data_IF_307409698284
#
_entry.id   IF_307409698284
#
_cell.length_a   1.000
_cell.length_b   1.000
_cell.length_c   1.000
_cell.angle_alpha   90.00
_cell.angle_beta   90.00
_cell.angle_gamma   90.00
#
_symmetry.space_group_name_H-M   'P 1'
#
loop_
_entity.id
_entity.type
_entity.pdbx_description
1 polymer ?
#
# COMPACT_ATOMS: atom_id res chain seq x y z
N UNK A 1 0.68 2.63 18.15
CA UNK A 1 0.05 1.58 17.34
C UNK A 1 -1.31 1.46 18.26
N UNK A 2 -2.19 2.29 16.88
CA UNK A 2 -3.60 2.40 17.59
C UNK A 2 -4.37 1.20 16.52
N UNK A 3 -5.41 0.01 17.67
CA UNK A 3 -6.35 -0.46 16.58
C UNK A 3 -7.52 0.07 16.79
N UNK A 4 -7.85 -0.09 15.12
CA UNK A 4 -9.74 0.13 14.89
C UNK A 4 -9.97 -0.56 15.07
N UNK A 5 -11.17 -1.72 15.57
CA UNK A 5 -11.93 -2.48 15.29
C UNK A 5 -13.26 -1.89 14.30
N UNK A 6 -13.44 -2.64 13.51
CA UNK A 6 -14.91 -2.41 12.57
C UNK A 6 -15.66 -3.60 11.85
N UNK A 7 -16.96 -3.84 11.69
CA UNK A 7 -17.36 -5.27 11.48
C UNK A 7 -17.23 -5.77 10.50
N UNK A 8 -17.05 -5.36 9.45
CA UNK A 8 -16.87 -5.79 8.23
C UNK A 8 -15.94 -4.81 7.31
N UNK A 9 -15.43 -5.32 5.99
CA UNK A 9 -14.67 -4.65 4.89
C UNK A 9 -15.23 -3.23 4.33
N UNK A 10 -16.73 -3.01 4.40
CA UNK A 10 -17.02 -1.77 3.85
C UNK A 10 -17.28 -1.04 5.20
N UNK A 11 -17.41 -1.01 6.64
CA UNK A 11 -17.19 -0.32 7.41
C UNK A 11 -15.92 -0.14 7.64
N UNK A 12 -14.39 -1.03 7.20
CA UNK A 12 -12.97 -0.81 6.96
C UNK A 12 -13.15 0.64 6.14
N UNK A 13 -13.73 -0.09 5.16
CA UNK A 13 -12.97 1.10 3.90
C UNK A 13 -13.75 2.07 4.26
N UNK A 14 -14.92 2.77 4.72
CA UNK A 14 -15.54 3.79 4.93
C UNK A 14 -14.52 4.56 5.81
N UNK A 15 -14.55 3.76 7.00
CA UNK A 15 -13.16 4.36 7.93
C UNK A 15 -12.10 4.53 7.86
N UNK A 16 -11.31 3.85 6.63
CA UNK A 16 -9.84 4.42 6.02
C UNK A 16 -10.07 5.69 5.24
N UNK A 17 -10.82 5.61 4.55
CA UNK A 17 -11.34 7.21 3.66
C UNK A 17 -11.71 8.14 4.45
N UNK A 18 -11.99 7.89 5.70
CA UNK A 18 -12.61 9.22 6.32
C UNK A 18 -11.54 9.79 6.72
N UNK A 19 -10.09 8.85 7.22
CA UNK A 19 -8.89 9.32 7.30
C UNK A 19 -8.18 9.97 6.58
N UNK A 20 -8.37 9.50 5.55
CA UNK A 20 -6.99 10.16 4.76
C UNK A 20 -8.31 11.03 3.91
N UNK A 21 -9.22 11.06 3.67
CA UNK A 21 -10.41 12.41 3.63
C UNK A 21 -9.91 13.79 4.46
N UNK A 22 -10.17 13.37 5.73
CA UNK A 22 -9.63 14.14 6.42
C UNK A 22 -8.40 14.81 6.84
N UNK A 23 -7.05 14.29 6.26
CA UNK A 23 -5.82 14.55 5.73
C UNK A 23 -5.87 15.60 4.99
N UNK A 24 -6.82 15.40 3.36
CA UNK A 24 -6.22 16.13 2.79
C UNK A 24 -7.38 17.60 2.77
N UNK A 25 -8.51 17.38 3.28
CA UNK A 25 -8.65 18.69 4.21
C UNK A 25 -8.13 19.37 4.60
N UNK A 26 -7.18 18.98 5.66
CA UNK A 26 -6.98 19.70 6.76
C UNK A 26 -5.44 20.19 6.00
N UNK A 27 -4.88 19.40 5.21
CA UNK A 27 -3.74 19.33 4.10
C UNK A 27 -3.78 19.56 2.62
N UNK A 28 -4.30 20.79 1.95
CA UNK A 28 -4.84 20.44 0.38
C UNK A 28 -3.57 19.92 -0.51
N UNK A 29 -2.47 19.73 -0.17
CA UNK A 29 -1.22 19.55 -0.43
C UNK A 29 -0.95 18.48 -0.02
N UNK A 30 -0.85 17.36 0.97
CA UNK A 30 -0.94 16.65 1.02
C UNK A 30 -0.20 15.67 0.38
N UNK A 31 1.03 15.23 0.63
CA UNK A 31 1.71 13.56 0.04
C UNK A 31 0.56 12.44 0.69
N UNK A 32 0.29 11.46 -0.22
CA UNK A 32 -0.31 10.23 -0.06
C UNK A 32 0.68 8.96 -0.86
N UNK A 33 0.60 8.13 0.28
CA UNK A 33 1.15 7.24 0.21
C UNK A 33 -0.10 6.16 -0.35
N UNK A 34 -0.01 5.44 -1.29
CA UNK A 34 -1.00 4.52 -1.66
C UNK A 34 -0.32 3.23 -2.02
N UNK A 35 -1.40 2.09 -2.02
CA UNK A 35 -1.05 0.79 -2.09
C UNK A 35 -2.28 0.30 -3.14
N UNK A 36 -2.15 -0.63 -3.89
CA UNK A 36 -2.61 -1.63 -4.48
C UNK A 36 -3.03 -2.86 -4.40
N UNK A 37 -3.64 -3.92 -4.96
CA UNK A 37 -4.51 -5.11 -4.45
C UNK A 37 -5.81 -4.25 -4.24
N UNK A 38 -6.21 -5.89 -3.70
CA UNK A 38 -7.83 -5.65 -3.43
C UNK A 38 -8.29 -4.86 -1.84
N UNK A 39 -7.40 -5.23 -0.70
CA UNK A 39 -7.65 -3.96 -0.01
C UNK A 39 -7.58 -2.64 0.33
N UNK A 40 -7.30 -2.01 -0.61
CA UNK A 40 -8.00 -0.53 -0.70
C UNK A 40 -8.78 -0.22 -1.29
N UNK A 41 -9.56 -1.18 -2.26
CA UNK A 41 -10.45 -0.70 -3.28
C UNK A 41 -11.57 -0.01 -2.71
N UNK A 42 -12.45 -0.81 -2.02
CA UNK A 42 -13.57 0.39 -1.25
C UNK A 42 -12.77 1.35 -0.60
N UNK A 43 -11.55 1.86 0.10
CA UNK A 43 -11.24 2.97 0.55
C UNK A 43 -11.56 3.99 -0.80
N UNK A 44 -11.12 3.58 -1.48
CA UNK A 44 -10.66 3.96 -3.26
C UNK A 44 -12.35 4.76 -3.37
N UNK A 45 -12.66 4.12 -3.61
CA UNK A 45 -14.34 3.98 -4.00
C UNK A 45 -14.87 4.96 -3.21
N UNK A 46 -15.31 5.03 -1.89
CA UNK A 46 -15.58 6.16 -1.07
C UNK A 46 -14.94 7.30 -1.25
N UNK A 47 -13.29 7.57 -1.69
CA UNK A 47 -12.86 8.77 -1.98
C UNK A 47 -13.49 9.34 -2.91
N UNK A 48 -13.72 8.48 -3.89
CA UNK A 48 -14.46 9.11 -5.15
C UNK A 48 -15.98 9.32 -5.16
N UNK A 49 -16.51 8.70 -4.11
CA UNK A 49 -17.76 9.33 -3.72
C UNK A 49 -17.90 10.59 -3.49
N UNK A 50 -17.15 10.64 -1.81
CA UNK A 50 -16.41 11.90 -1.46
C UNK A 50 -16.56 13.31 -2.52
N UNK A 51 -15.51 12.56 -3.50
CA UNK A 51 -14.77 13.59 -4.67
C UNK A 51 -16.27 14.23 -5.59
N UNK A 52 -17.23 13.20 -5.65
CA UNK A 52 -18.24 13.33 -6.57
C UNK A 52 -19.36 14.38 -5.82
N UNK A 53 -19.68 13.86 -4.60
CA UNK A 53 -20.30 15.01 -3.86
C UNK A 53 -19.53 15.93 -3.23
N UNK A 54 -18.63 16.85 -4.02
CA UNK A 54 -18.01 17.93 -3.78
C UNK A 54 -17.31 18.25 -2.22
N UNK A 55 -16.91 16.91 -1.87
CA UNK A 55 -16.55 17.15 -0.45
C UNK A 55 -15.22 17.04 -0.13
N UNK A 56 -14.80 16.45 -1.16
CA UNK A 56 -12.53 16.73 -1.25
C UNK A 56 -12.62 17.18 -2.81
N UNK A 57 -11.47 17.76 -2.62
CA UNK A 57 -10.30 18.70 -3.68
C UNK A 57 -8.86 18.20 -3.77
N UNK A 58 -8.94 16.79 -4.52
CA UNK A 58 -7.26 16.42 -4.98
C UNK A 58 -6.42 17.19 -5.91
N UNK A 59 -6.79 18.37 -6.32
CA UNK A 59 -5.75 19.40 -6.92
C UNK A 59 -4.63 19.36 -7.35
N UNK A 60 -4.66 19.52 -5.65
CA UNK A 60 -3.10 19.91 -4.91
C UNK A 60 -2.03 18.71 -4.60
N UNK A 61 -3.03 17.64 -4.50
CA UNK A 61 -2.43 16.48 -3.81
C UNK A 61 -1.70 15.59 -4.59
N UNK A 62 -0.58 14.94 -4.27
CA UNK A 62 0.61 14.48 -4.79
C UNK A 62 0.63 13.16 -4.48
N UNK A 63 0.95 12.09 -5.17
CA UNK A 63 1.14 10.58 -4.75
C UNK A 63 1.97 9.82 -4.85
N UNK A 64 2.27 8.79 -4.38
CA UNK A 64 3.08 8.29 -4.13
C UNK A 64 3.15 6.63 -4.04
N UNK A 65 3.27 5.42 -4.93
CA UNK A 65 2.86 4.28 -4.55
C UNK A 65 3.74 3.11 -4.15
N UNK A 66 3.75 2.56 -3.68
CA UNK A 66 4.69 1.11 -2.87
C UNK A 66 5.28 0.62 -3.80
N UNK A 67 5.04 0.19 -4.81
CA UNK A 67 5.47 -0.95 -5.77
C UNK A 67 4.71 -0.90 -7.28
N UNK A 68 5.39 -1.81 -7.83
CA UNK A 68 5.26 -2.01 -9.46
C UNK A 68 5.82 -3.08 -9.71
N UNK A 69 5.18 -4.04 -10.67
CA UNK A 69 5.68 -5.16 -11.49
C UNK A 69 6.77 -4.52 -12.59
N UNK A 70 8.08 -5.01 -12.52
CA UNK A 70 9.30 -5.18 -13.34
C UNK A 70 8.78 -5.86 -14.36
N UNK A 71 9.06 -5.27 -15.52
CA UNK A 71 8.57 -5.42 -16.68
C UNK A 71 7.33 -5.28 -17.88
N UNK A 72 6.05 -4.77 -16.81
CA UNK A 72 5.04 -4.40 -17.05
C UNK A 72 4.76 -2.65 -17.56
N UNK A 73 4.37 -2.15 -18.57
CA UNK A 73 4.37 -0.64 -18.80
C UNK A 73 2.90 -0.12 -18.36
N UNK A 74 2.47 0.81 -17.86
CA UNK A 74 1.51 1.47 -17.42
C UNK A 74 0.27 1.28 -17.88
N UNK A 75 0.15 1.04 -18.94
CA UNK A 75 -0.97 0.68 -20.22
C UNK A 75 -1.32 -0.97 -20.16
N UNK A 76 -0.45 -1.75 -19.49
CA UNK A 76 -0.46 -3.19 -19.12
C UNK A 76 -2.05 -3.14 -18.04
N UNK A 77 -3.12 -3.75 -18.05
CA UNK A 77 -3.88 -4.17 -17.71
C UNK A 77 -4.06 -4.54 -15.96
N UNK A 78 -2.61 -5.26 -16.01
CA UNK A 78 -1.83 -5.84 -14.69
C UNK A 78 -1.11 -5.24 -14.04
N UNK A 79 -0.92 -3.96 -14.55
CA UNK A 79 0.39 -3.01 -13.55
C UNK A 79 0.34 -1.90 -12.66
N UNK A 80 0.57 -1.54 -11.85
CA UNK A 80 -0.19 -0.99 -10.25
C UNK A 80 -0.77 0.38 -11.03
N UNK A 81 -0.05 0.84 -12.07
CA UNK A 81 -0.03 2.38 -12.76
C UNK A 81 -1.15 2.00 -13.27
N UNK A 82 -1.91 1.13 -14.18
CA UNK A 82 -3.55 0.57 -14.78
C UNK A 82 -3.96 0.70 -13.38
N UNK A 83 -4.07 -0.46 -12.30
CA UNK A 83 -4.92 -0.04 -11.31
C UNK A 83 -5.18 1.48 -10.56
N UNK A 84 -3.99 2.19 -10.10
CA UNK A 84 -4.46 3.13 -9.39
C UNK A 84 -4.84 4.00 -10.73
N UNK A 85 -5.06 4.20 -11.81
CA UNK A 85 -5.62 4.95 -12.85
C UNK A 85 -7.27 4.60 -12.73
N UNK A 86 -7.39 3.07 -12.82
CA UNK A 86 -8.50 2.54 -13.10
C UNK A 86 -9.69 2.79 -12.12
N UNK A 87 -8.86 2.75 -10.71
CA UNK A 87 -9.59 2.26 -9.38
C UNK A 87 -9.75 4.04 -8.54
N UNK A 88 -9.18 5.32 -9.03
CA UNK A 88 -8.76 6.38 -8.24
C UNK A 88 -8.88 7.38 -9.29
N UNK A 89 -7.38 7.45 -9.72
CA UNK A 89 -7.13 8.54 -10.23
C UNK A 89 -7.46 9.62 -11.69
N UNK A 90 -8.36 8.18 -12.42
CA UNK A 90 -9.14 8.70 -13.85
C UNK A 90 -10.86 9.13 -13.63
N UNK A 91 -10.95 9.01 -11.98
CA UNK A 91 -12.28 9.42 -11.13
C UNK A 91 -12.19 10.41 -10.35
N UNK A 92 -11.12 11.25 -9.80
CA UNK A 92 -10.96 12.40 -9.34
C UNK A 92 -10.22 13.48 -10.37
N UNK A 93 -10.41 14.80 -9.31
CA UNK A 93 -9.39 15.88 -9.77
C UNK A 93 -7.91 16.07 -9.86
N UNK A 94 -7.49 14.78 -9.64
CA UNK A 94 -5.41 14.70 -9.51
C UNK A 94 -4.98 15.17 -10.79
N UNK A 95 -3.92 16.10 -10.11
CA UNK A 95 -2.85 16.24 -11.90
C UNK A 95 -2.23 15.19 -12.15
N UNK A 96 -2.78 14.36 -12.60
CA UNK A 96 -1.91 13.33 -13.29
C UNK A 96 -0.22 13.26 -12.85
N UNK A 97 0.72 14.64 -13.23
CA UNK A 97 1.90 14.69 -13.27
C UNK A 97 2.46 14.34 -12.14
N UNK A 98 1.32 14.71 -10.64
CA UNK A 98 1.84 14.24 -9.05
C UNK A 98 1.43 13.03 -8.36
N UNK A 99 1.15 12.18 -9.76
CA UNK A 99 1.04 10.92 -9.48
C UNK A 99 2.24 9.63 -9.87
N UNK A 100 3.34 9.28 -8.99
CA UNK A 100 4.27 8.35 -9.10
C UNK A 100 3.93 6.93 -8.72
N UNK A 101 4.29 6.43 -9.54
CA UNK A 101 4.43 4.84 -8.96
C UNK A 101 6.12 4.68 -9.97
N UNK A 102 6.73 3.18 -9.37
CA UNK A 102 7.73 2.75 -9.98
C UNK A 102 7.79 2.55 -11.19
N UNK A 103 8.66 2.67 -12.20
CA UNK A 103 8.67 2.51 -13.46
C UNK A 103 8.99 1.17 -13.61
N UNK A 104 8.07 0.34 -13.90
CA UNK A 104 8.11 -1.11 -14.39
C UNK A 104 8.66 -1.22 -15.71
N UNK A 105 9.07 -0.73 -16.68
CA UNK A 105 9.55 -1.03 -18.03
C UNK A 105 10.85 -0.23 -17.76
N UNK A 106 11.36 0.17 -16.68
CA UNK A 106 12.74 -0.21 -16.51
C UNK A 106 13.82 -1.25 -16.24
N UNK A 107 15.00 -1.79 -17.41
CA UNK A 107 14.79 -3.39 -17.25
C UNK A 107 16.30 -3.29 -16.16
N UNK A 108 17.12 -2.20 -15.95
CA UNK A 108 17.98 -1.69 -15.19
C UNK A 108 17.45 -1.59 -13.44
N UNK A 109 17.37 -2.27 -12.47
CA UNK A 109 16.74 -2.52 -11.56
C UNK A 109 17.58 -1.45 -10.62
N UNK A 110 19.07 -1.14 -10.78
CA UNK A 110 19.44 -0.08 -10.18
C UNK A 110 19.22 1.39 -10.52
N UNK A 111 19.22 1.18 -11.97
CA UNK A 111 18.65 2.77 -12.34
C UNK A 111 17.21 3.22 -12.26
N UNK A 112 16.20 1.75 -11.79
CA UNK A 112 15.15 2.17 -11.60
C UNK A 112 14.43 2.65 -9.80
N UNK A 113 15.60 2.08 -9.03
CA UNK A 113 15.13 1.89 -7.80
C UNK A 113 15.58 3.44 -7.11
N UNK A 114 16.64 3.73 -7.53
CA UNK A 114 17.56 5.00 -7.30
C UNK A 114 16.87 6.03 -8.37
N UNK A 115 16.32 6.03 -9.31
CA UNK A 115 15.69 7.43 -9.93
C UNK A 115 14.10 7.42 -9.07
N UNK A 116 13.63 6.28 -8.63
CA UNK A 116 12.58 6.61 -7.31
C UNK A 116 12.69 7.02 -6.14
N UNK A 117 13.87 6.30 -5.49
CA UNK A 117 14.68 6.93 -4.03
C UNK A 117 15.08 8.45 -4.15
N UNK A 118 15.88 8.86 -5.10
CA UNK A 118 15.42 10.39 -5.64
C UNK A 118 14.25 11.16 -5.92
N UNK A 119 13.50 10.80 -6.55
CA UNK A 119 12.15 11.14 -6.03
C UNK A 119 10.93 11.34 -5.19
N UNK A 120 11.20 10.23 -4.04
CA UNK A 120 10.79 10.49 -2.89
C UNK A 120 11.42 11.32 -2.53
N UNK A 121 12.68 11.25 -2.06
CA UNK A 121 13.52 12.10 -1.41
C UNK A 121 13.23 13.76 -1.61
N UNK A 122 13.24 14.17 -2.74
CA UNK A 122 12.74 15.86 -3.60
C UNK A 122 11.29 15.76 -3.21
N UNK A 123 10.01 14.68 -3.04
CA UNK A 123 8.51 14.65 -2.62
C UNK A 123 8.85 14.90 -1.19
N UNK A 124 9.93 14.27 -0.29
CA UNK A 124 9.31 14.24 1.12
C UNK A 124 8.68 13.19 1.69
N UNK A 125 8.44 12.76 3.08
CA UNK A 125 8.04 11.68 3.79
C UNK A 125 6.05 11.99 3.36
N UNK A 126 5.58 10.51 2.66
CA UNK A 126 3.79 11.07 2.84
C UNK A 126 3.25 11.24 3.56
N UNK A 127 2.27 11.90 3.90
CA UNK A 127 1.86 12.67 5.24
C UNK A 127 0.88 11.43 5.49
N UNK A 128 0.36 10.58 5.11
CA UNK A 128 -0.52 9.45 5.16
C UNK A 128 0.23 8.47 4.27
N UNK A 129 0.28 7.01 4.54
CA UNK A 129 0.74 6.31 3.95
C UNK A 129 -0.29 4.65 4.02
N UNK A 130 -1.62 4.32 3.65
CA UNK A 130 -2.26 2.97 3.17
C UNK A 130 -1.13 2.24 3.10
N UNK A 131 -1.60 1.35 3.72
CA UNK A 131 -0.99 -0.02 3.68
C UNK A 131 -2.34 -1.49 3.59
N UNK A 132 -1.67 -2.74 2.91
CA UNK A 132 -2.29 -4.29 3.12
C UNK A 132 -1.68 -4.52 4.03
N UNK A 133 -2.04 -5.92 4.12
CA UNK A 133 -1.18 -6.96 4.88
C UNK A 133 -1.10 -8.34 4.21
N UNK A 134 0.61 -8.50 3.57
CA UNK A 134 0.27 -10.09 3.18
C UNK A 134 0.03 -10.94 4.26
N UNK A 135 -0.37 -12.17 3.64
CA UNK A 135 -0.33 -13.43 4.50
C UNK A 135 0.57 -14.23 5.19
N UNK A 136 1.79 -13.73 5.03
CA UNK A 136 3.04 -13.96 5.16
C UNK A 136 3.68 -12.30 6.64
N UNK A 137 2.62 -11.44 6.42
CA UNK A 137 3.16 -10.34 6.90
C UNK A 137 3.75 -9.41 6.26
N UNK A 138 4.00 -9.39 4.76
CA UNK A 138 4.48 -8.45 4.47
C UNK A 138 4.14 -6.99 4.07
N UNK A 139 4.46 -6.29 3.61
CA UNK A 139 3.53 -4.85 3.84
C UNK A 139 4.56 -4.51 2.21
N UNK A 140 4.03 -3.70 1.34
CA UNK A 140 4.49 -3.62 -0.19
C UNK A 140 5.21 -5.48 -0.37
N UNK A 141 5.58 -5.20 -1.25
CA UNK A 141 6.49 -6.70 -1.32
C UNK A 141 8.00 -6.75 -0.94
N UNK A 142 7.67 -6.13 0.51
CA UNK A 142 8.98 -6.55 1.80
C UNK A 142 9.08 -7.75 1.73
N UNK A 143 9.40 -8.61 1.52
CA UNK A 143 8.92 -10.41 1.78
C UNK A 143 9.52 -10.58 3.20
N UNK A 144 9.04 -11.37 3.54
CA UNK A 144 9.93 -12.29 5.10
C UNK A 144 11.28 -12.59 4.34
N UNK A 145 12.42 -11.56 5.39
CA UNK A 145 14.09 -11.93 4.89
C UNK A 145 14.82 -12.20 6.12
N UNK A 146 16.08 -11.91 6.09
CA UNK A 146 16.83 -11.83 7.22
C UNK A 146 17.34 -10.29 7.87
N UNK A 147 16.90 -9.04 7.19
CA UNK A 147 17.02 -7.93 7.46
C UNK A 147 15.87 -7.19 7.01
N UNK A 148 15.82 -5.96 7.06
CA UNK A 148 14.85 -4.60 6.80
C UNK A 148 15.68 -3.87 5.82
N UNK A 149 15.05 -3.79 4.54
CA UNK A 149 14.96 -3.08 3.82
C UNK A 149 15.50 -1.60 3.58
N UNK A 150 15.69 -0.61 3.44
CA UNK A 150 15.51 0.69 3.95
C UNK A 150 14.92 1.65 2.13
N UNK A 151 15.41 1.02 1.38
CA UNK A 151 15.68 2.03 0.00
C UNK A 151 14.53 1.57 -0.58
N UNK A 152 13.94 1.71 -1.70
CA UNK A 152 13.26 1.38 -2.87
C UNK A 152 14.52 -0.11 -3.60
N UNK A 153 13.94 -0.81 -4.02
CA UNK A 153 14.77 -2.28 -4.13
C UNK A 153 13.99 -3.29 -5.29
N UNK A 154 14.30 -3.83 -5.72
CA UNK A 154 14.08 -5.03 -6.93
C UNK A 154 13.97 -6.41 -5.96
N UNK A 155 12.56 -7.13 -6.28
CA UNK A 155 12.41 -7.71 -5.37
C UNK A 155 12.32 -8.91 -6.09
N UNK A 156 12.48 -10.62 -5.96
CA UNK A 156 11.79 -11.87 -6.01
C UNK A 156 10.55 -12.30 -5.66
N UNK A 157 9.91 -12.50 -6.39
CA UNK A 157 8.23 -12.54 -6.09
C UNK A 157 8.60 -14.07 -5.33
N UNK A 158 8.02 -13.90 -4.34
CA UNK A 158 8.02 -15.61 -3.58
C UNK A 158 6.62 -16.74 -4.53
N UNK A 159 6.86 -17.63 -4.32
CA UNK A 159 6.30 -18.68 -4.96
C UNK A 159 4.67 -18.45 -4.76
N UNK A 160 4.55 -18.17 -3.03
CA UNK A 160 3.03 -17.93 -2.73
C UNK A 160 2.42 -16.32 -3.06
N UNK A 161 3.34 -15.42 -3.43
CA UNK A 161 3.25 -14.14 -4.03
C UNK A 161 2.29 -14.30 -5.33
N UNK A 162 3.19 -15.31 -6.08
CA UNK A 162 3.02 -15.65 -7.31
C UNK A 162 1.64 -16.37 -7.76
N UNK A 163 1.43 -17.19 -6.67
CA UNK A 163 0.09 -17.68 -6.46
C UNK A 163 -1.33 -17.27 -6.43
N UNK A 164 -0.75 -15.74 -5.93
CA UNK A 164 -1.89 -15.29 -5.24
C UNK A 164 -2.32 -14.48 -6.11
N UNK A 165 -1.46 -13.78 -7.12
CA UNK A 165 -1.35 -12.80 -8.45
C UNK A 165 -2.04 -14.06 -9.50
N UNK A 166 -1.52 -14.68 -8.99
CA UNK A 166 -2.55 -15.63 -10.61
C UNK A 166 -3.72 -15.56 -11.31
N UNK A 167 -4.57 -15.16 -9.90
CA UNK A 167 -5.72 -14.85 -10.33
C UNK A 167 -6.18 -13.36 -11.55
N UNK A 168 -4.95 -12.77 -11.53
CA UNK A 168 -5.38 -11.88 -12.48
C UNK A 168 -4.84 -11.80 -13.54
N UNK A 169 -3.57 -12.97 -14.15
CA UNK A 169 -3.06 -13.00 -15.02
C UNK A 169 -3.67 -13.82 -15.99
N UNK A 170 -4.00 -14.21 -17.05
CA UNK A 170 -4.01 -15.04 -17.95
C UNK A 170 -3.72 -16.58 -17.75
N UNK A 171 -2.18 -16.61 -17.78
CA UNK A 171 -1.35 -18.00 -16.93
C UNK A 171 -0.38 -17.43 -15.93
N UNK A 172 -0.07 -18.54 -15.29
CA UNK A 172 1.32 -18.51 -14.33
C UNK A 172 2.11 -17.72 -15.00
N UNK A 173 3.01 -18.40 -16.44
CA UNK A 173 3.99 -18.10 -16.89
C UNK A 173 3.59 -16.10 -17.07
N UNK A 174 2.64 -15.67 -17.32
CA UNK A 174 2.61 -14.30 -17.54
C UNK A 174 2.44 -13.39 -16.13
N UNK A 175 2.14 -14.17 -15.04
CA UNK A 175 2.92 -13.37 -13.49
C UNK A 175 4.41 -12.79 -13.50
N UNK A 176 4.73 -11.36 -13.44
CA UNK A 176 5.85 -10.95 -13.43
C UNK A 176 6.71 -11.65 -12.41
N UNK A 177 7.84 -12.59 -12.53
CA UNK A 177 8.74 -12.30 -11.58
C UNK A 177 9.46 -11.82 -9.96
N UNK A 178 9.44 -10.19 -11.01
CA UNK A 178 9.72 -9.51 -9.79
C UNK A 178 9.19 -8.16 -9.98
N UNK A 179 9.39 -7.62 -9.20
CA UNK A 179 9.12 -5.93 -8.58
C UNK A 179 9.89 -5.00 -7.95
N UNK A 180 9.55 -3.58 -8.47
CA UNK A 180 10.15 -2.52 -7.39
C UNK A 180 9.23 -2.08 -6.50
N UNK A 181 9.73 -2.08 -5.14
CA UNK A 181 9.25 -2.05 -3.82
C UNK A 181 10.01 -1.02 -3.02
N UNK A 182 8.95 -0.12 -2.58
CA UNK A 182 9.69 0.67 -1.20
C UNK A 182 10.15 0.23 -0.18
N UNK A 183 11.17 -0.02 0.38
CA UNK A 183 11.33 -0.31 1.29
C UNK A 183 10.97 -0.26 2.50
N UNK A 184 11.62 -0.94 3.76
CA UNK A 184 10.77 -0.89 5.24
C UNK A 184 11.06 0.35 5.85
N UNK A 185 12.44 1.34 5.51
CA UNK A 185 12.77 2.32 6.31
C UNK A 185 12.19 3.59 5.50
N UNK A 186 11.83 3.71 4.18
CA UNK A 186 10.89 4.48 3.64
C UNK A 186 9.42 4.60 4.31
N UNK A 187 9.10 3.36 4.52
CA UNK A 187 7.98 3.03 4.62
C UNK A 187 6.97 3.86 6.27
N UNK A 188 8.47 3.28 7.02
CA UNK A 188 8.93 3.71 8.34
C UNK A 188 9.22 5.40 8.21
N UNK A 189 9.26 6.20 7.74
CA UNK A 189 9.66 7.49 7.48
C UNK A 189 8.22 8.27 6.99
N UNK A 190 7.38 7.56 6.77
CA UNK A 190 6.03 8.20 6.27
C UNK A 190 5.40 8.99 7.78
N UNK A 191 4.57 9.94 7.81
CA UNK A 191 4.23 11.03 9.00
C UNK A 191 3.25 10.19 9.99
N UNK A 192 2.50 9.23 9.07
CA UNK A 192 1.52 8.22 9.61
C UNK A 192 0.93 7.48 8.65
N UNK A 193 0.81 5.89 9.57
CA UNK A 193 0.65 4.69 8.49
C UNK A 193 -0.49 4.43 8.74
N UNK A 194 -1.40 4.06 7.96
CA UNK A 194 -3.10 3.39 8.11
C UNK A 194 -3.37 1.77 7.02
N UNK A 195 -2.87 0.90 8.13
CA UNK A 195 -3.06 -0.67 7.59
C UNK A 195 -4.44 -0.87 7.46
N UNK A 196 -4.57 -1.68 6.53
CA UNK A 196 -6.58 -2.06 6.23
C UNK A 196 -6.50 -3.43 6.48
N UNK A 197 -6.87 -4.02 7.05
CA UNK A 197 -6.25 -5.89 7.15
C UNK A 197 -7.80 -5.95 6.98
N UNK A 198 -8.89 -7.24 6.54
CA UNK A 198 -10.20 -7.93 6.77
C UNK A 198 -10.27 -9.50 6.24
N UNK A 199 -11.07 -9.89 6.82
CA UNK A 199 -11.03 -11.87 6.65
C UNK A 199 -10.31 -12.28 7.64
N UNK A 200 -10.88 -13.62 7.62
CA UNK A 200 -10.17 -14.25 9.07
C UNK A 200 -9.00 -15.07 8.92
N UNK A 201 -8.60 -15.22 7.15
CA UNK A 201 -7.49 -15.37 7.13
C UNK A 201 -6.18 -14.78 7.47
N UNK A 202 -6.12 -13.80 8.07
CA UNK A 202 -5.53 -12.91 7.86
C UNK A 202 -5.42 -12.72 9.57
N UNK A 203 -6.11 -13.26 10.20
CA UNK A 203 -6.08 -13.02 11.99
C UNK A 203 -5.09 -13.98 12.49
N UNK A 204 -4.15 -14.95 11.96
CA UNK A 204 -3.14 -15.14 12.64
C UNK A 204 -1.75 -14.63 12.36
N UNK A 205 -1.81 -14.07 10.95
CA UNK A 205 -0.76 -13.14 10.94
C UNK A 205 -0.65 -11.91 11.59
N UNK A 206 -2.21 -10.74 11.03
CA UNK A 206 -2.63 -10.30 11.97
C UNK A 206 -2.04 -9.99 13.60
N UNK A 207 -1.92 -10.89 14.42
CA UNK A 207 -1.50 -11.31 16.06
C UNK A 207 -0.05 -11.39 15.92
N UNK A 208 0.61 -12.05 14.71
CA UNK A 208 1.94 -11.83 14.93
C UNK A 208 2.70 -10.53 14.62
N UNK A 209 1.92 -10.08 13.58
CA UNK A 209 2.46 -8.54 13.63
C UNK A 209 2.12 -7.56 14.68
N UNK A 210 1.18 -7.65 15.50
CA UNK A 210 0.92 -6.25 16.72
C UNK A 210 1.34 -6.91 17.92
N UNK A 211 1.70 -8.24 18.15
CA UNK A 211 1.42 -9.23 19.20
C UNK A 211 2.99 -10.09 19.41
N UNK A 212 3.46 -10.18 18.35
CA UNK A 212 4.72 -11.26 18.14
C UNK A 212 5.83 -9.87 18.03
N UNK A 213 7.44 -10.91 18.16
CA UNK A 213 8.54 -9.69 18.27
C UNK A 213 8.50 -9.13 17.00
N UNK A 214 9.08 -7.72 17.08
CA UNK A 214 9.75 -7.30 16.05
C UNK A 214 10.30 -8.24 15.26
N UNK A 215 10.30 -8.50 13.81
CA UNK A 215 11.39 -9.42 13.27
C UNK A 215 10.89 -9.28 11.51
N UNK A 216 12.45 -9.11 10.72
CA UNK A 216 12.16 -9.03 9.75
C UNK A 216 11.22 -10.36 8.67
N UNK A 217 11.27 -11.59 9.67
CA UNK A 217 10.72 -12.42 9.14
C UNK A 217 9.18 -12.53 9.22
N UNK A 218 8.78 -11.45 9.95
CA UNK A 218 7.27 -10.79 9.36
C UNK A 218 7.09 -9.48 9.77
N UNK A 219 7.55 -8.62 8.17
CA UNK A 219 8.05 -7.69 7.83
C UNK A 219 6.83 -6.28 8.74
N UNK A 220 5.62 -6.57 8.80
CA UNK A 220 4.77 -5.85 9.17
C UNK A 220 5.06 -5.21 10.61
N UNK A 221 5.92 -6.71 11.75
CA UNK A 221 5.46 -6.62 12.99
C UNK A 221 6.70 -5.17 12.92
N UNK A 222 7.52 -4.34 11.95
CA UNK A 222 8.06 -3.06 12.42
C UNK A 222 7.17 -1.77 13.14
N UNK A 223 6.06 -2.33 12.44
CA UNK A 223 5.05 -1.12 12.46
C UNK A 223 4.70 -0.33 13.82
N UNK A 224 5.11 -1.84 14.71
CA UNK A 224 5.23 -1.58 16.74
C UNK A 224 5.83 -0.43 16.59
N UNK A 225 6.65 0.22 16.27
CA UNK A 225 7.85 0.68 16.70
C UNK A 225 7.19 2.08 15.54
N UNK A 226 6.10 2.51 14.96
CA UNK A 226 5.84 3.55 14.27
C UNK A 226 5.23 4.39 14.99
N UNK A 227 5.03 5.84 15.10
CA UNK A 227 4.79 6.58 16.18
C UNK A 227 3.63 7.19 15.90
N UNK A 228 2.97 7.02 14.49
CA UNK A 228 1.14 7.16 14.51
C UNK A 228 0.95 5.99 13.51
N UNK A 229 0.83 5.04 14.11
CA UNK A 229 -0.04 3.26 13.08
C UNK A 229 -0.87 3.10 13.65
N UNK A 230 -2.01 3.16 12.99
CA UNK A 230 -3.25 2.94 12.95
C UNK A 230 -3.68 1.62 12.16
N UNK A 231 -3.62 0.67 12.50
CA UNK A 231 -4.47 -0.31 12.34
C UNK A 231 -6.04 -0.86 11.83
N UNK A 232 -7.00 -0.49 11.21
CA UNK A 232 -8.40 -0.67 10.83
C UNK A 232 -8.33 -2.33 10.08
N UNK A 233 -9.00 -3.06 10.95
CA UNK A 233 -9.12 -4.38 11.18
C UNK A 233 -10.70 -5.01 11.12
N UNK A 234 -11.06 -5.36 10.15
CA UNK A 234 -12.58 -6.31 11.00
C UNK A 234 -12.49 -7.16 12.38
N UNK A 235 -13.68 -7.87 12.33
CA UNK A 235 -13.76 -8.35 13.34
C UNK A 235 -13.38 -9.50 12.94
N UNK A 236 -13.21 -10.01 11.92
CA UNK A 236 -12.77 -11.53 11.21
C UNK A 236 -11.33 -11.95 11.30
N UNK A 237 -10.52 -10.62 10.58
CA UNK A 237 -9.52 -10.29 10.81
C UNK A 237 -8.69 -10.42 12.35
N UNK A 238 -9.50 -10.09 13.55
CA UNK A 238 -8.99 -9.63 14.37
C UNK A 238 -9.55 -10.87 15.52
N UNK A 239 -10.15 -12.32 14.77
CA UNK A 239 -10.26 -13.28 15.92
C UNK A 239 -10.00 -13.95 16.56
N UNK A 240 -8.29 -13.67 16.20
CA UNK A 240 -7.00 -14.49 17.31
C UNK A 240 -7.08 -13.33 18.04
N UNK A 241 -6.92 -12.29 18.50
CA UNK A 241 -6.81 -11.25 19.52
C UNK A 241 -7.66 -10.85 20.29
N UNK A 242 -7.20 -11.04 21.54
CA UNK A 242 -7.83 -10.27 22.79
C UNK A 242 -7.82 -9.32 23.14
N UNK A 243 -8.91 -8.19 22.53
CA UNK A 243 -9.08 -6.60 22.60
C UNK A 243 -10.08 -6.35 23.27
#
# INVERSE_FOLDING_TARGET
>A
MHICKVKNYQELSRKAANLIAAQVILKPDSVLGLATGSSPVGTYNHLVEMYENGDLDFSQVTTVNLDEYKGLSGSNEQSYRYFMNTHLFHKININHANTYVPNGTEPDARAACSAYNELLRKIGPADIQILGLGHDGHIGFNEPSDHFEDETHCVDLTETTIQANKRFFKSEADVPRQAYTMGIGTIMRCKKILVVVSGSDKAQILKKVVQGPVTPQVPGSILQFHPDCTIIADEAALSEMDL
#
